data_IF_149980388184
#
_entry.id   IF_149980388184
#
_cell.length_a   1.000
_cell.length_b   1.000
_cell.length_c   1.000
_cell.angle_alpha   90.00
_cell.angle_beta   90.00
_cell.angle_gamma   90.00
#
_symmetry.space_group_name_H-M   'P 1'
#
loop_
_entity.id
_entity.type
_entity.pdbx_description
1 polymer ?
#
# COMPACT_ATOMS: atom_id res chain seq x y z
N UNK A 1 -12.70 -7.59 26.88
CA UNK A 1 -12.58 -7.37 25.75
C UNK A 1 -12.85 -9.09 25.06
N UNK A 2 -13.11 -8.92 23.80
CA UNK A 2 -12.26 -9.71 23.67
C UNK A 2 -10.67 -10.14 23.07
N UNK A 3 -10.07 -11.62 23.16
CA UNK A 3 -9.37 -11.71 22.65
C UNK A 3 -9.01 -11.40 21.33
N UNK A 4 -7.91 -11.29 20.00
CA UNK A 4 -8.08 -11.38 18.86
C UNK A 4 -8.62 -12.47 18.49
N UNK A 5 -8.32 -13.85 18.66
CA UNK A 5 -8.95 -15.08 18.18
C UNK A 5 -10.44 -14.57 18.36
N UNK A 6 -11.18 -15.08 19.34
CA UNK A 6 -12.17 -14.54 19.75
C UNK A 6 -12.85 -13.85 18.65
N UNK A 7 -12.21 -12.56 18.57
CA UNK A 7 -13.40 -11.66 17.73
C UNK A 7 -13.09 -11.88 16.61
N UNK A 8 -12.05 -12.60 15.80
CA UNK A 8 -12.15 -13.16 14.19
C UNK A 8 -13.05 -14.01 14.15
N UNK A 9 -12.82 -15.27 15.31
CA UNK A 9 -13.76 -16.24 15.25
C UNK A 9 -15.61 -16.10 14.87
N UNK A 10 -16.24 -15.16 15.89
CA UNK A 10 -17.35 -13.87 15.79
C UNK A 10 -17.25 -13.73 14.46
N UNK A 11 -16.58 -12.93 13.45
CA UNK A 11 -16.58 -11.78 12.52
C UNK A 11 -16.42 -12.74 11.05
N UNK A 12 -15.78 -14.04 11.26
CA UNK A 12 -15.53 -15.14 10.15
C UNK A 12 -16.81 -16.22 10.17
N UNK A 13 -17.52 -16.51 11.33
CA UNK A 13 -18.27 -17.38 11.44
C UNK A 13 -19.71 -16.10 10.93
N UNK A 14 -19.69 -15.05 11.39
CA UNK A 14 -21.19 -13.91 10.75
C UNK A 14 -20.70 -14.14 9.41
N UNK A 15 -19.78 -13.82 8.55
CA UNK A 15 -19.62 -13.62 7.63
C UNK A 15 -19.89 -14.78 6.51
N UNK A 16 -19.28 -16.28 7.13
CA UNK A 16 -19.87 -17.54 6.70
C UNK A 16 -21.52 -17.48 6.35
N UNK A 17 -21.72 -17.66 7.90
CA UNK A 17 -23.14 -17.57 7.58
C UNK A 17 -24.26 -17.26 6.96
N UNK A 18 -23.91 -15.56 6.62
CA UNK A 18 -24.38 -14.38 5.79
C UNK A 18 -23.74 -14.23 4.19
N UNK A 19 -23.01 -14.77 4.12
CA UNK A 19 -22.34 -15.09 2.40
C UNK A 19 -21.78 -13.93 2.17
N UNK A 20 -21.17 -12.98 3.48
CA UNK A 20 -20.90 -11.63 3.46
C UNK A 20 -19.50 -11.19 3.03
N UNK A 21 -18.90 -10.41 2.41
CA UNK A 21 -17.28 -10.21 2.58
C UNK A 21 -16.83 -10.42 3.97
N UNK A 22 -15.78 -10.60 3.87
CA UNK A 22 -15.32 -10.64 5.00
C UNK A 22 -14.45 -9.43 5.77
N UNK A 23 -13.90 -8.41 5.04
CA UNK A 23 -13.71 -7.09 5.65
C UNK A 23 -15.10 -6.40 5.91
N UNK A 24 -16.25 -6.69 5.06
CA UNK A 24 -17.48 -5.87 5.27
C UNK A 24 -18.26 -6.63 7.07
N UNK A 25 -17.91 -8.15 6.74
CA UNK A 25 -18.65 -8.95 8.08
C UNK A 25 -17.72 -8.43 9.49
N UNK A 26 -16.25 -8.26 9.37
CA UNK A 26 -15.72 -7.67 10.71
C UNK A 26 -15.43 -6.35 10.90
N UNK A 27 -15.99 -5.37 10.17
CA UNK A 27 -16.64 -3.92 10.52
C UNK A 27 -18.01 -4.02 11.14
N UNK A 28 -18.84 -4.82 10.53
CA UNK A 28 -20.24 -5.26 10.79
C UNK A 28 -20.13 -5.41 12.17
N UNK A 29 -19.06 -6.80 12.61
CA UNK A 29 -19.20 -6.94 13.75
C UNK A 29 -18.30 -6.36 14.81
N UNK A 30 -17.79 -5.19 14.36
CA UNK A 30 -16.89 -4.68 15.47
C UNK A 30 -18.09 -3.34 16.37
N UNK A 31 -18.78 -2.78 15.01
CA UNK A 31 -19.85 -2.35 15.35
C UNK A 31 -20.96 -2.75 16.69
N UNK A 32 -21.88 -3.75 15.98
CA UNK A 32 -22.70 -4.52 16.98
C UNK A 32 -21.79 -5.28 18.20
N UNK A 33 -20.30 -5.44 18.06
CA UNK A 33 -20.16 -6.00 19.51
C UNK A 33 -19.42 -4.72 20.18
N UNK A 34 -19.63 -3.61 19.98
CA UNK A 34 -19.09 -2.60 20.68
C UNK A 34 -20.13 -2.22 20.92
N UNK A 35 -21.55 -1.70 20.50
CA UNK A 35 -22.44 -1.52 21.11
C UNK A 35 -22.95 -2.38 22.09
N UNK A 36 -22.85 -3.96 22.07
CA UNK A 36 -23.46 -4.95 22.82
C UNK A 36 -22.66 -4.52 24.51
N UNK A 37 -21.39 -4.64 24.04
CA UNK A 37 -20.66 -3.71 25.48
C UNK A 37 -20.95 -2.18 26.05
N UNK A 38 -21.66 -1.99 25.38
CA UNK A 38 -21.45 -0.45 25.26
C UNK A 38 -20.37 -0.03 25.69
N UNK A 39 -19.55 -0.09 24.79
CA UNK A 39 -18.15 0.58 24.41
C UNK A 39 -18.48 1.55 22.97
N UNK A 40 -18.15 3.15 23.21
CA UNK A 40 -18.18 4.06 21.99
C UNK A 40 -17.28 3.67 20.89
N UNK A 41 -17.58 3.22 20.05
CA UNK A 41 -16.96 3.21 18.27
C UNK A 41 -16.77 4.46 18.31
N UNK A 42 -16.15 5.20 18.52
CA UNK A 42 -15.63 6.78 17.81
C UNK A 42 -14.69 6.51 16.93
N UNK A 43 -14.24 7.35 16.27
CA UNK A 43 -13.13 7.73 15.16
C UNK A 43 -11.54 8.10 16.76
N UNK A 44 -11.80 9.02 17.39
CA UNK A 44 -11.08 9.10 18.82
C UNK A 44 -10.07 8.06 19.20
N UNK A 45 -11.38 7.04 19.67
CA UNK A 45 -11.26 5.52 20.54
C UNK A 45 -10.10 4.85 19.68
N UNK A 46 -10.47 4.63 18.17
CA UNK A 46 -9.87 4.22 17.35
C UNK A 46 -8.59 4.44 16.95
N UNK A 47 -8.27 5.65 16.94
CA UNK A 47 -6.92 6.86 16.61
C UNK A 47 -6.01 6.19 18.01
N UNK A 48 -6.87 6.09 19.20
CA UNK A 48 -6.20 6.18 20.52
C UNK A 48 -5.27 4.74 20.77
N UNK A 49 -5.89 3.83 19.99
CA UNK A 49 -5.63 2.41 19.77
C UNK A 49 -4.56 2.14 18.93
N UNK A 50 -4.22 3.34 18.25
CA UNK A 50 -3.32 3.29 16.95
C UNK A 50 -2.17 3.82 17.58
N UNK A 51 -2.00 4.68 18.89
CA UNK A 51 -0.74 4.76 19.44
C UNK A 51 0.11 4.21 20.61
N UNK A 52 -0.67 2.76 20.51
CA UNK A 52 -0.54 1.62 21.50
C UNK A 52 0.24 0.80 19.71
N UNK A 53 0.48 0.80 19.06
CA UNK A 53 0.83 0.18 17.94
C UNK A 53 2.71 -0.10 18.32
N UNK A 54 3.01 -1.10 18.56
CA UNK A 54 4.62 -1.21 18.27
C UNK A 54 4.77 -1.36 16.54
N UNK A 55 5.86 -0.24 16.40
CA UNK A 55 6.25 -0.69 15.42
C UNK A 55 7.54 -1.92 15.05
N UNK A 56 7.88 -2.08 13.86
CA UNK A 56 9.05 -2.79 13.53
C UNK A 56 10.14 -2.21 13.49
N UNK A 57 11.55 -3.02 13.92
CA UNK A 57 12.67 -2.19 14.28
C UNK A 57 12.87 -1.35 13.32
N UNK A 58 13.75 -0.34 13.47
CA UNK A 58 14.09 0.77 12.89
C UNK A 58 13.11 1.60 11.60
N UNK A 59 11.37 1.34 12.09
CA UNK A 59 10.56 1.85 11.05
C UNK A 59 10.42 3.46 11.67
N UNK A 60 10.57 3.81 12.55
CA UNK A 60 10.20 5.23 13.18
C UNK A 60 11.20 6.13 12.50
N UNK A 61 12.61 5.54 11.70
CA UNK A 61 13.56 6.47 11.15
C UNK A 61 13.81 6.39 9.61
N UNK A 62 13.24 5.68 9.37
CA UNK A 62 13.49 4.73 7.95
C UNK A 62 13.10 5.83 6.98
N UNK A 63 11.85 6.07 7.21
CA UNK A 63 11.51 7.23 5.53
C UNK A 63 12.11 8.22 5.65
N UNK A 64 12.52 9.31 6.93
CA UNK A 64 13.49 10.22 6.88
C UNK A 64 14.95 9.67 6.56
N UNK A 65 15.53 8.60 6.59
CA UNK A 65 16.82 8.20 6.07
C UNK A 65 16.34 7.47 4.55
N UNK A 66 15.34 6.69 4.11
CA UNK A 66 15.54 6.59 2.59
C UNK A 66 15.32 7.89 1.90
N UNK A 67 14.10 8.87 2.22
CA UNK A 67 13.64 10.82 1.75
C UNK A 67 14.98 10.91 1.60
N UNK A 68 15.73 11.04 2.78
CA UNK A 68 17.26 12.31 2.63
C UNK A 68 18.18 11.29 1.36
N UNK A 69 18.45 9.65 1.50
CA UNK A 69 18.85 9.06 0.57
C UNK A 69 18.53 9.41 -1.48
N UNK A 70 16.83 9.12 -1.24
CA UNK A 70 16.09 9.99 -2.13
C UNK A 70 16.72 11.33 -2.92
N UNK A 71 16.95 12.05 -1.92
CA UNK A 71 17.21 13.27 -2.49
C UNK A 71 18.68 13.19 -3.01
N UNK A 72 19.57 13.06 -2.22
CA UNK A 72 20.91 12.72 -2.89
C UNK A 72 21.00 12.25 -4.32
N UNK A 73 19.71 11.14 -4.90
CA UNK A 73 19.80 10.60 -5.68
C UNK A 73 19.12 11.63 -7.14
N UNK A 74 18.58 12.50 -6.57
CA UNK A 74 17.63 13.32 -6.83
C UNK A 74 16.16 13.46 -7.61
N UNK A 75 16.00 12.25 -6.56
CA UNK A 75 14.69 11.55 -6.58
C UNK A 75 13.89 12.13 -5.60
N UNK A 76 12.38 12.43 -5.10
CA UNK A 76 11.39 12.29 -4.46
C UNK A 76 10.79 11.32 -4.29
N UNK A 77 10.91 10.81 -2.85
CA UNK A 77 10.23 9.39 -2.01
C UNK A 77 8.69 10.03 -1.44
N UNK A 78 7.89 9.25 -2.54
CA UNK A 78 6.07 9.43 -1.84
C UNK A 78 5.81 8.04 -1.24
N UNK A 79 5.50 8.52 0.27
CA UNK A 79 4.57 7.20 0.80
C UNK A 79 3.41 6.89 0.85
N UNK A 80 2.99 5.59 0.80
CA UNK A 80 1.44 5.72 0.86
C UNK A 80 1.17 3.91 1.63
N UNK A 81 -0.09 3.95 2.08
CA UNK A 81 -0.90 2.70 3.07
C UNK A 81 -1.36 2.06 2.16
N UNK A 82 -1.57 0.88 1.88
CA UNK A 82 -2.35 0.09 1.13
C UNK A 82 -2.78 -1.10 2.41
N UNK A 83 -3.99 -1.02 3.15
CA UNK A 83 -3.93 -1.82 3.97
C UNK A 83 -5.60 -2.11 4.50
N UNK A 84 -5.47 -3.75 4.44
CA UNK A 84 -7.18 -3.96 5.62
C UNK A 84 -7.34 -3.13 6.75
N UNK A 85 -6.66 -2.96 7.26
CA UNK A 85 -6.99 -2.37 8.83
C UNK A 85 -7.74 -1.36 8.90
N UNK A 86 -7.68 -0.49 9.99
CA UNK A 86 -8.26 0.41 9.93
C UNK A 86 -7.85 2.02 9.57
N UNK A 87 -8.06 2.55 9.23
CA UNK A 87 -7.56 4.05 8.88
C UNK A 87 -6.93 4.78 9.94
N UNK A 88 -8.07 4.92 10.84
CA UNK A 88 -8.16 5.88 12.09
C UNK A 88 -7.11 5.13 13.08
N UNK A 89 -6.53 3.53 13.41
CA UNK A 89 -5.51 3.19 14.04
C UNK A 89 -4.09 3.74 13.36
N UNK A 90 -4.22 3.07 11.82
CA UNK A 90 -2.69 3.72 11.48
C UNK A 90 -2.58 5.15 11.29
N UNK A 91 -3.84 6.13 11.10
CA UNK A 91 -3.85 7.85 11.71
C UNK A 91 -3.19 8.19 12.86
N UNK A 92 -3.42 7.01 13.97
CA UNK A 92 -3.09 7.26 15.59
C UNK A 92 -1.39 6.34 15.59
N UNK A 93 -1.05 6.06 14.84
CA UNK A 93 0.49 5.63 14.69
C UNK A 93 1.52 6.81 14.56
N UNK A 94 2.90 6.28 15.36
CA UNK A 94 3.72 7.05 15.54
C UNK A 94 3.99 7.83 14.23
N UNK A 95 3.95 7.13 12.58
CA UNK A 95 4.67 7.41 11.69
C UNK A 95 3.56 7.33 10.60
N UNK A 96 2.07 7.82 11.18
CA UNK A 96 1.00 8.23 10.35
C UNK A 96 0.98 9.74 9.00
N UNK A 97 2.04 10.79 9.87
CA UNK A 97 2.58 12.00 8.92
C UNK A 97 3.68 11.70 7.84
N UNK A 98 4.15 10.07 8.20
CA UNK A 98 4.86 10.11 6.77
C UNK A 98 4.16 9.72 5.46
N UNK A 99 2.78 9.67 5.19
CA UNK A 99 2.08 9.20 4.41
C UNK A 99 1.73 9.97 3.51
N UNK A 100 1.25 10.39 2.33
CA UNK A 100 1.03 11.38 1.43
C UNK A 100 -1.08 10.67 1.69
N UNK A 101 -0.50 9.28 1.21
CA UNK A 101 -2.38 9.11 1.51
C UNK A 101 -2.50 7.43 2.24
N UNK A 102 -3.70 7.58 2.84
CA UNK A 102 -3.61 5.63 3.36
C UNK A 102 -5.42 5.74 3.15
N UNK A 103 -4.57 4.20 2.39
CA UNK A 103 -6.16 3.66 1.29
C UNK A 103 -5.94 2.60 2.98
N UNK A 104 -7.19 2.80 3.47
CA UNK A 104 -7.16 1.64 3.91
C UNK A 104 -8.91 1.38 4.85
N UNK A 105 -9.43 0.37 5.84
CA UNK A 105 -10.93 0.38 6.00
C UNK A 105 -10.96 1.45 6.77
N UNK A 106 -12.55 2.27 6.57
CA UNK A 106 -12.37 3.02 7.28
C UNK A 106 -14.49 3.40 7.53
N UNK A 107 -14.60 3.86 8.68
CA UNK A 107 -15.85 3.86 9.30
C UNK A 107 -16.67 5.21 8.67
N UNK A 108 -17.61 5.27 8.41
CA UNK A 108 -18.44 7.04 8.40
C UNK A 108 -19.14 6.74 9.84
N UNK A 109 -19.23 7.98 10.66
CA UNK A 109 -19.60 8.48 11.53
C UNK A 109 -20.85 8.88 11.50
N UNK A 110 -21.77 8.78 12.80
CA UNK A 110 -23.07 8.87 12.49
C UNK A 110 -22.94 10.66 13.41
N UNK A 111 -23.85 11.20 13.52
CA UNK A 111 -24.09 12.66 14.17
C UNK A 111 -23.48 12.58 15.66
N UNK A 112 -23.68 10.94 16.52
CA UNK A 112 -22.88 11.37 18.01
C UNK A 112 -21.51 10.86 17.17
N UNK A 113 -21.25 11.05 16.59
CA UNK A 113 -19.59 10.94 16.22
C UNK A 113 -19.38 9.18 16.63
N UNK A 114 -20.34 8.29 16.26
CA UNK A 114 -19.98 6.42 16.29
C UNK A 114 -20.10 6.21 14.96
N UNK A 115 -19.33 5.18 14.91
CA UNK A 115 -19.26 4.28 13.71
C UNK A 115 -20.25 4.02 13.38
N UNK A 116 -20.90 4.06 12.06
CA UNK A 116 -22.05 3.34 12.19
C UNK A 116 -22.34 2.85 10.41
N UNK A 117 -21.46 2.57 9.62
CA UNK A 117 -21.09 2.33 8.41
C UNK A 117 -19.83 1.84 7.84
N UNK A 118 -19.70 0.99 7.06
CA UNK A 118 -18.21 1.14 6.31
C UNK A 118 -18.25 2.15 5.00
N UNK A 119 -17.20 2.63 5.37
CA UNK A 119 -17.21 4.54 4.31
C UNK A 119 -15.92 3.46 2.90
N UNK A 120 -15.56 2.93 3.45
CA UNK A 120 -14.26 1.86 2.87
C UNK A 120 -13.80 0.87 3.13
N UNK A 121 -13.96 0.06 2.31
CA UNK A 121 -13.19 -1.23 2.53
C UNK A 121 -12.35 -1.58 1.19
N UNK A 122 -11.22 -1.81 1.82
CA UNK A 122 -10.02 -2.19 1.29
C UNK A 122 -9.13 -3.84 1.86
N UNK A 123 -9.96 -4.58 0.24
CA UNK A 123 -9.62 -5.86 0.57
C UNK A 123 -8.25 -6.42 -0.53
N UNK A 124 -8.06 -7.24 -0.61
CA UNK A 124 -6.78 -8.00 -1.27
C UNK A 124 -7.18 -7.93 -2.58
N UNK A 125 -8.28 -7.66 -3.36
CA UNK A 125 -8.89 -8.14 -4.54
C UNK A 125 -8.51 -6.04 -5.16
N UNK A 126 -9.27 -5.43 -4.32
CA UNK A 126 -9.63 -4.27 -4.53
C UNK A 126 -8.16 -3.15 -4.36
N UNK A 127 -7.47 -3.75 -3.69
CA UNK A 127 -6.11 -3.06 -3.53
C UNK A 127 -5.36 -2.18 -4.57
N UNK A 128 -5.36 -3.20 -5.68
CA UNK A 128 -5.15 -2.76 -6.97
C UNK A 128 -5.41 -1.52 -7.64
N UNK A 129 -6.65 -1.06 -7.10
CA UNK A 129 -7.35 0.02 -8.06
C UNK A 129 -6.28 1.77 -6.67
N UNK A 130 -5.91 1.09 -5.94
CA UNK A 130 -5.53 2.25 -5.41
C UNK A 130 -4.04 2.48 -6.17
N UNK A 131 -3.56 1.58 -6.18
CA UNK A 131 -2.36 1.55 -6.45
C UNK A 131 -2.35 2.13 -8.24
N UNK A 132 -3.29 2.03 -9.07
CA UNK A 132 -4.24 3.20 -10.16
C UNK A 132 -4.24 4.50 -9.93
N UNK A 133 -4.50 4.55 -8.44
CA UNK A 133 -4.94 5.91 -7.99
C UNK A 133 -3.49 6.71 -8.20
N UNK A 134 -2.51 6.26 -7.14
CA UNK A 134 -1.17 6.28 -7.07
C UNK A 134 -0.43 6.78 -8.51
N UNK A 135 -0.57 5.59 -9.84
CA UNK A 135 0.47 6.12 -10.91
C UNK A 135 -0.77 7.12 -11.69
N UNK A 136 -1.55 7.32 -11.25
CA UNK A 136 -2.49 8.81 -12.18
C UNK A 136 -2.44 9.54 -11.68
N UNK A 137 -2.24 9.94 -10.17
CA UNK A 137 -1.93 10.78 -9.43
C UNK A 137 -3.57 11.52 -8.86
N UNK A 138 -4.33 10.14 -8.57
CA UNK A 138 -5.91 10.68 -8.81
C UNK A 138 -6.48 9.69 -7.70
N UNK A 139 -6.10 10.62 -6.66
CA UNK A 139 -6.14 10.07 -5.03
C UNK A 139 -7.37 9.96 -4.30
N UNK A 140 -8.33 10.97 -4.75
CA UNK A 140 -9.03 11.47 -4.24
C UNK A 140 -10.30 10.10 -4.68
N UNK A 141 -10.92 8.75 -3.34
CA UNK A 141 -11.12 7.53 -4.06
C UNK A 141 -13.23 8.63 -4.84
N UNK A 142 -13.55 9.40 -4.47
CA UNK A 142 -14.92 9.98 -5.36
C UNK A 142 -14.31 10.14 -6.51
N UNK A 143 -13.41 10.12 -6.91
CA UNK A 143 -12.81 10.32 -8.62
C UNK A 143 -12.75 9.28 -8.96
N UNK A 144 -14.08 8.52 -9.33
CA UNK A 144 -13.93 7.06 -10.15
C UNK A 144 -13.73 7.55 -11.71
N UNK A 145 -14.56 8.31 -12.47
CA UNK A 145 -14.83 8.82 -13.47
C UNK A 145 -13.46 9.19 -13.99
N UNK A 146 -12.60 9.71 -13.33
CA UNK A 146 -11.45 10.10 -13.29
C UNK A 146 -10.61 9.10 -13.43
N UNK A 147 -10.83 8.12 -12.62
CA UNK A 147 -9.57 7.09 -12.55
C UNK A 147 -9.81 5.97 -13.42
N UNK A 148 -10.87 5.70 -14.51
CA UNK A 148 -10.76 5.19 -15.25
C UNK A 148 -10.99 5.65 -16.62
N UNK A 149 -11.04 7.28 -16.83
CA UNK A 149 -10.44 7.49 -18.28
C UNK A 149 -9.49 7.46 -18.38
N UNK A 150 -9.21 7.25 -20.00
CA UNK A 150 -8.11 6.34 -20.53
C UNK A 150 -6.49 7.92 -20.28
N UNK A 151 -5.39 7.54 -20.30
CA UNK A 151 -4.48 8.40 -19.39
C UNK A 151 -3.46 8.26 -20.58
N UNK A 152 -2.91 8.98 -21.15
CA UNK A 152 -1.60 8.16 -21.97
C UNK A 152 -0.34 7.78 -20.71
N UNK A 153 0.73 7.11 -21.15
CA UNK A 153 1.54 6.17 -20.33
C UNK A 153 2.88 7.53 -19.65
N UNK A 154 2.92 8.50 -20.79
CA UNK A 154 3.89 9.66 -20.43
C UNK A 154 2.90 10.74 -19.01
N UNK A 155 1.63 11.06 -19.46
CA UNK A 155 1.18 11.79 -18.86
C UNK A 155 0.77 10.96 -16.65
N UNK A 156 1.09 9.83 -17.07
CA UNK A 156 1.00 9.46 -15.60
C UNK A 156 1.86 10.26 -14.67
N UNK A 157 1.19 10.72 -13.52
CA UNK A 157 2.23 11.44 -12.75
C UNK A 157 3.37 9.93 -11.75
N UNK A 158 3.16 9.04 -11.65
CA UNK A 158 4.47 8.12 -11.24
C UNK A 158 4.18 6.51 -11.84
N UNK A 159 5.00 6.68 -12.86
CA UNK A 159 5.19 5.06 -13.97
C UNK A 159 5.23 4.18 -12.76
N UNK A 160 5.06 2.86 -12.97
CA UNK A 160 4.84 2.04 -12.07
C UNK A 160 6.60 1.12 -12.10
N UNK A 161 7.22 1.78 -13.15
CA UNK A 161 8.72 1.43 -12.88
C UNK A 161 9.48 2.10 -11.60
N UNK A 162 8.83 3.20 -11.47
CA UNK A 162 8.87 4.01 -10.02
C UNK A 162 8.04 3.08 -8.65
N UNK A 163 7.89 2.79 -8.86
CA UNK A 163 7.07 2.25 -7.48
C UNK A 163 7.99 0.90 -6.72
N UNK A 164 7.78 0.82 -5.21
CA UNK A 164 8.07 -0.34 -4.78
C UNK A 164 6.96 -0.31 -3.59
N UNK A 165 6.62 -1.79 -4.18
CA UNK A 165 4.98 -2.93 -2.86
C UNK A 165 5.77 -3.35 -2.69
N UNK A 166 5.71 -3.23 -0.72
CA UNK A 166 6.07 -3.82 0.38
C UNK A 166 4.75 -4.21 0.66
N UNK A 167 4.98 -5.31 0.96
CA UNK A 167 3.68 -6.20 1.85
C UNK A 167 4.33 -7.38 2.48
N UNK A 168 3.35 -8.25 3.63
CA UNK A 168 3.75 -8.96 4.38
C UNK A 168 3.01 -10.46 4.06
N UNK A 169 2.32 -10.70 3.14
CA UNK A 169 1.39 -11.75 3.20
C UNK A 169 0.67 -11.92 1.92
N UNK A 170 -0.23 -13.13 1.81
CA UNK A 170 -1.22 -13.24 0.68
C UNK A 170 -2.26 -12.35 0.47
N UNK A 171 -2.69 -11.73 1.26
CA UNK A 171 -3.61 -9.98 0.59
C UNK A 171 -2.61 -9.44 -0.40
N UNK A 172 -1.65 -9.25 -0.57
CA UNK A 172 -0.64 -8.48 -1.25
C UNK A 172 -0.16 -9.37 -2.46
N UNK A 173 -0.88 -10.25 -3.03
CA UNK A 173 -0.09 -11.04 -3.80
C UNK A 173 -0.69 -10.13 -5.73
N UNK A 174 -2.05 -9.80 -5.16
CA UNK A 174 -2.63 -9.10 -6.38
C UNK A 174 -1.73 -7.95 -6.81
N UNK A 175 -1.43 -7.30 -5.95
CA UNK A 175 -0.84 -6.09 -6.30
C UNK A 175 1.17 -5.99 -6.22
N UNK A 176 2.19 -7.35 -5.52
CA UNK A 176 3.07 -7.86 -5.77
C UNK A 176 2.94 -7.98 -7.11
N UNK A 177 2.15 -8.86 -7.75
CA UNK A 177 2.21 -9.07 -9.00
C UNK A 177 1.83 -8.05 -10.40
N UNK A 178 0.99 -7.68 -10.05
CA UNK A 178 0.85 -6.45 -10.76
C UNK A 178 2.38 -5.16 -10.95
N UNK A 179 2.87 -5.30 -9.89
CA UNK A 179 4.36 -4.47 -9.59
C UNK A 179 5.23 -5.24 -11.04
N UNK A 180 5.33 -6.81 -10.36
CA UNK A 180 6.01 -7.21 -11.44
C UNK A 180 5.87 -7.14 -12.86
N UNK A 181 4.86 -7.33 -13.30
CA UNK A 181 4.10 -7.34 -14.76
C UNK A 181 4.09 -5.88 -15.29
N UNK A 182 4.46 -4.88 -14.55
CA UNK A 182 4.25 -3.48 -14.75
C UNK A 182 6.15 -3.02 -14.70
N UNK A 183 6.96 -3.69 -14.21
CA UNK A 183 8.07 -3.36 -14.27
C UNK A 183 8.90 -2.48 -13.08
N UNK A 184 7.69 -2.41 -11.89
CA UNK A 184 8.01 -1.75 -10.53
C UNK A 184 8.71 -3.25 -9.67
N UNK A 185 9.09 -2.57 -8.43
CA UNK A 185 9.47 -3.92 -7.68
C UNK A 185 8.30 -4.54 -6.68
N UNK A 186 8.41 -5.81 -6.26
CA UNK A 186 7.71 -6.35 -5.37
C UNK A 186 8.53 -6.84 -4.04
N UNK A 187 8.27 -6.16 -3.07
CA UNK A 187 9.16 -6.98 -1.45
C UNK A 187 8.09 -7.42 -0.55
N UNK A 188 8.68 -8.22 -0.48
CA UNK A 188 7.78 -9.11 1.05
C UNK A 188 8.78 -9.43 2.32
N UNK A 189 8.29 -8.41 3.35
CA UNK A 189 8.41 -8.61 4.73
C UNK A 189 7.94 -9.58 5.63
N UNK A 190 9.03 -10.30 6.44
CA UNK A 190 8.23 -11.52 7.24
C UNK A 190 8.92 -11.12 8.71
N UNK A 191 7.86 -12.07 9.28
CA UNK A 191 8.06 -12.29 10.78
C UNK A 191 8.27 -13.39 10.89
N UNK A 192 8.98 -14.50 11.97
CA UNK A 192 9.21 -15.63 12.32
C UNK A 192 8.10 -16.65 12.08
N UNK A 193 6.85 -16.01 12.24
CA UNK A 193 5.64 -16.81 12.39
C UNK A 193 5.19 -17.07 10.98
N UNK A 194 5.33 -15.90 10.24
CA UNK A 194 5.01 -15.91 8.75
C UNK A 194 6.17 -16.59 7.45
N UNK A 195 7.31 -16.75 7.77
CA UNK A 195 8.56 -16.83 7.05
C UNK A 195 7.98 -17.44 5.92
N UNK A 196 7.43 -18.78 6.24
CA UNK A 196 7.52 -19.77 5.21
C UNK A 196 6.67 -19.22 4.28
N UNK A 197 5.41 -18.50 4.74
CA UNK A 197 4.49 -18.24 3.45
C UNK A 197 5.30 -17.32 2.37
N UNK A 198 5.83 -16.46 3.39
CA UNK A 198 6.77 -15.28 2.64
C UNK A 198 7.90 -15.92 0.99
N UNK A 199 8.39 -16.71 2.10
CA UNK A 199 9.52 -17.98 1.26
C UNK A 199 9.06 -18.31 -0.30
N UNK A 200 7.87 -19.06 -0.05
CA UNK A 200 6.80 -19.22 -0.79
C UNK A 200 6.45 -18.64 -2.15
N UNK A 201 6.40 -17.40 -1.45
CA UNK A 201 6.11 -15.87 -2.55
C UNK A 201 7.11 -16.17 -3.69
N UNK A 202 8.37 -15.52 -3.00
CA UNK A 202 9.69 -15.92 -3.82
C UNK A 202 9.94 -17.23 -4.93
N UNK A 203 9.80 -18.03 -4.08
CA UNK A 203 9.56 -19.54 -4.99
C UNK A 203 9.05 -20.01 -6.13
N UNK A 204 7.75 -19.21 -5.58
CA UNK A 204 6.79 -18.68 -6.89
C UNK A 204 6.65 -17.43 -7.82
N UNK A 205 8.02 -17.33 -7.97
CA UNK A 205 7.72 -15.61 -8.65
C UNK A 205 6.91 -14.70 -8.30
N UNK A 206 6.44 -14.29 -7.25
CA UNK A 206 5.43 -13.58 -7.13
C UNK A 206 5.95 -12.17 -6.66
N UNK A 207 7.08 -12.32 -5.73
CA UNK A 207 7.94 -10.91 -5.22
C UNK A 207 9.71 -11.43 -5.72
N UNK A 208 9.67 -9.71 -5.88
CA UNK A 208 11.50 -9.88 -6.22
C UNK A 208 12.54 -10.25 -5.24
N UNK A 209 12.17 -9.65 -4.12
CA UNK A 209 12.71 -9.57 -2.84
C UNK A 209 12.10 -10.55 -1.83
N UNK A 210 12.54 -10.68 -0.48
CA UNK A 210 12.13 -11.30 1.24
C UNK A 210 13.20 -10.46 2.05
N UNK A 211 12.78 -10.09 3.26
CA UNK A 211 13.89 -9.50 3.86
C UNK A 211 12.68 -9.82 5.19
N UNK A 212 13.55 -9.94 6.39
CA UNK A 212 13.31 -9.63 8.04
C UNK A 212 12.27 -8.69 7.93
N UNK A 213 11.21 -8.38 8.91
CA UNK A 213 10.46 -6.89 9.15
C UNK A 213 11.78 -6.09 10.33
N UNK A 214 12.74 -5.72 9.16
CA UNK A 214 13.78 -4.83 10.20
C UNK A 214 14.17 -3.80 9.13
N UNK A 215 14.01 -2.58 9.51
CA UNK A 215 14.12 -1.71 8.96
C UNK A 215 15.51 -0.30 9.25
N UNK A 216 16.22 -1.05 10.19
CA UNK A 216 17.17 -0.34 10.61
C UNK A 216 18.13 -0.15 9.41
N UNK A 217 19.46 0.85 10.17
CA UNK A 217 20.14 1.23 8.75
C UNK A 217 21.28 0.46 8.71
N UNK A 218 21.39 0.18 7.00
CA UNK A 218 23.05 -0.86 6.76
C UNK A 218 21.87 -2.51 6.51
N UNK A 219 20.96 -2.98 7.15
CA UNK A 219 20.48 -4.22 6.73
C UNK A 219 20.30 -4.30 5.90
N UNK A 220 20.00 -5.94 5.23
CA UNK A 220 19.98 -6.00 3.44
C UNK A 220 18.80 -5.36 3.02
N UNK A 221 17.93 -5.00 3.68
CA UNK A 221 15.93 -4.62 3.69
C UNK A 221 16.48 -3.19 3.19
N UNK A 222 17.34 -2.17 3.84
CA UNK A 222 17.77 -1.16 4.04
C UNK A 222 19.02 -0.43 2.49
N UNK A 223 19.67 -1.91 2.73
CA UNK A 223 20.56 -1.77 1.71
C UNK A 223 19.85 -1.50 -0.02
N UNK A 224 19.20 -3.32 0.04
CA UNK A 224 18.74 -3.25 -1.14
C UNK A 224 17.10 -1.80 -1.83
N UNK A 225 17.12 -1.59 -0.60
CA UNK A 225 15.79 -0.49 -1.08
C UNK A 225 16.42 1.18 -1.75
N UNK A 226 17.70 1.29 -0.91
CA UNK A 226 18.65 2.03 -1.37
C UNK A 226 19.20 2.08 -3.01
N UNK A 227 19.51 0.77 -3.02
CA UNK A 227 19.86 0.20 -4.68
C UNK A 227 18.45 0.40 -5.29
N UNK A 228 17.14 -0.07 -5.04
CA UNK A 228 16.60 0.31 -5.96
C UNK A 228 15.92 2.11 -6.50
N UNK A 229 15.88 2.63 -5.59
CA UNK A 229 16.13 3.54 -5.46
C UNK A 229 16.77 4.56 -6.54
N UNK A 230 18.16 3.79 -6.29
CA UNK A 230 19.18 4.65 -7.19
C UNK A 230 19.16 4.26 -8.70
N UNK A 231 18.88 2.38 -8.76
CA UNK A 231 18.46 2.15 -9.94
C UNK A 231 16.94 2.78 -10.89
N UNK A 232 16.41 3.42 -10.40
CA UNK A 232 15.23 4.43 -10.85
C UNK A 232 15.41 5.61 -11.29
N UNK A 233 16.36 6.39 -10.51
CA UNK A 233 16.84 7.39 -10.51
C UNK A 233 18.01 7.79 -11.70
N UNK A 234 18.53 6.30 -11.83
CA UNK A 234 19.42 6.20 -13.24
C UNK A 234 18.59 5.76 -14.47
N UNK A 235 17.74 5.55 -14.30
CA UNK A 235 16.95 4.82 -15.46
C UNK A 235 15.91 6.03 -15.88
N UNK A 236 15.66 6.92 -15.03
CA UNK A 236 15.06 8.08 -15.45
C UNK A 236 15.48 9.09 -16.33
N UNK A 237 16.99 9.12 -15.76
CA UNK A 237 18.00 10.40 -16.20
C UNK A 237 18.35 9.96 -17.42
N UNK A 238 18.35 8.37 -17.58
CA UNK A 238 18.77 8.20 -19.39
C UNK A 238 17.33 8.44 -20.07
N UNK A 239 16.36 7.63 -19.79
CA UNK A 239 14.83 8.45 -20.27
C UNK A 239 14.52 9.70 -20.95
N UNK A 240 14.92 10.89 -19.61
CA UNK A 240 15.16 12.14 -19.97
C UNK A 240 15.93 12.59 -21.11
N UNK A 241 17.65 11.84 -21.04
CA UNK A 241 18.72 11.80 -21.62
C UNK A 241 18.24 11.93 -23.38
N UNK A 242 17.74 10.63 -23.56
CA UNK A 242 16.75 10.20 -24.75
C UNK A 242 15.86 11.24 -25.36
N UNK A 243 14.80 11.99 -24.38
CA UNK A 243 14.03 12.86 -25.09
C UNK A 243 14.31 14.08 -25.07
N UNK A 244 15.38 14.14 -24.90
CA UNK A 244 16.27 15.60 -25.10
C UNK A 244 16.65 15.63 -26.18
N UNK A 245 17.23 14.19 -26.63
CA UNK A 245 18.02 14.06 -27.84
C UNK A 245 17.13 13.87 -29.07
N UNK A 246 16.05 13.28 -28.91
CA UNK A 246 14.68 13.16 -29.86
C UNK A 246 14.42 14.66 -30.11
N UNK A 247 13.96 15.81 -29.10
CA UNK A 247 13.93 16.68 -29.36
C UNK A 247 14.47 17.48 -30.37
N UNK A 248 15.49 17.59 -29.71
CA UNK A 248 16.88 18.27 -30.43
C UNK A 248 17.04 17.89 -31.89
N UNK A 249 16.57 16.80 -32.33
CA UNK A 249 16.49 15.94 -33.49
C UNK A 249 15.08 16.66 -34.44
N UNK A 250 13.61 17.18 -33.66
CA UNK A 250 12.56 17.52 -33.99
C UNK A 250 11.77 16.62 -34.43
N UNK A 251 12.15 15.35 -33.73
CA UNK A 251 11.13 14.16 -33.22
C UNK A 251 10.88 14.15 -31.83
N UNK A 252 9.73 14.92 -31.79
CA UNK A 252 8.85 15.43 -30.36
C UNK A 252 7.85 13.92 -30.14
N UNK A 253 7.47 12.98 -30.32
CA UNK A 253 7.11 11.59 -29.83
C UNK A 253 7.70 10.82 -30.16
N UNK A 254 8.42 9.93 -29.41
CA UNK A 254 8.47 8.34 -29.72
C UNK A 254 6.85 7.62 -30.40
N UNK A 255 6.60 6.88 -31.20
CA UNK A 255 5.98 5.83 -31.33
C UNK A 255 6.01 5.07 -30.02
N UNK A 256 4.57 4.82 -29.05
CA UNK A 256 4.64 4.50 -28.39
C UNK A 256 5.16 2.50 -28.54
N UNK A 257 6.21 2.60 -28.05
CA UNK A 257 7.00 0.69 -28.32
C UNK A 257 5.20 0.11 -27.89
N UNK A 258 4.80 -0.25 -28.62
CA UNK A 258 3.82 -1.16 -28.18
C UNK A 258 4.11 -2.37 -28.31
N UNK A 259 3.78 -2.48 -26.88
CA UNK A 259 4.53 -3.27 -25.58
C UNK A 259 4.12 -4.91 -26.13
N UNK A 260 4.93 -5.69 -25.88
CA UNK A 260 5.68 -6.91 -26.92
C UNK A 260 4.89 -7.67 -25.52
N UNK A 261 3.61 -7.82 -25.68
CA UNK A 261 3.13 -9.12 -24.70
C UNK A 261 1.28 -9.46 -25.64
N UNK A 262 1.43 -9.48 -27.24
CA UNK A 262 0.55 -10.34 -27.54
C UNK A 262 0.25 -11.95 -26.74
N UNK A 263 -0.30 -11.99 -25.91
CA UNK A 263 -1.26 -13.11 -25.34
C UNK A 263 -1.41 -12.84 -24.13
#
# INVERSE_FOLDING_TARGET
GYTPDEFWSIANRFGFENRMDGLLAYMYTMIEECRKKGIRLSRDYLVSCGRAIELFPGVSDWFSRINAFGETQGVEIEHYVLSSGLREIIEGSGVSHEFKEIYACEFFYNEQGLASWPKLDVNFTNKTQFVYRINKGILDVAKDKELNASMPDDSKRIPFTNMIYIGDGLSDVPCMKMMRAYGGQAVAVYQDSNRAGVEDLLAKGRVDFIFPADYRDGTLFDTTMKNIVRKMAIADALAEENQQQLRALGRGELPQQMGLLGW
#
